data_IF_689073332101
#
_entry.id   IF_689073332101
#
_cell.length_a   1.000
_cell.length_b   1.000
_cell.length_c   1.000
_cell.angle_alpha   90.00
_cell.angle_beta   90.00
_cell.angle_gamma   90.00
#
_symmetry.space_group_name_H-M   'P 1'
#
loop_
_entity.id
_entity.type
_entity.pdbx_description
1 polymer ?
#
# COMPACT_ATOMS: atom_id res chain seq x y z
N UNK A 1 3.97 -4.65 -15.22
CA UNK A 1 2.04 -4.22 -14.86
C UNK A 1 2.30 -2.76 -13.76
N UNK A 2 2.06 -1.51 -14.29
CA UNK A 2 1.44 -0.33 -13.35
C UNK A 2 0.85 -0.61 -12.18
N UNK A 3 1.36 -0.41 -10.66
CA UNK A 3 0.25 -0.77 -9.92
C UNK A 3 -1.19 0.18 -10.40
N UNK A 4 -2.25 -0.35 -9.75
CA UNK A 4 -3.45 0.45 -9.85
C UNK A 4 -3.55 2.00 -9.63
N UNK A 5 -3.89 2.91 -10.14
CA UNK A 5 -4.01 4.60 -9.95
C UNK A 5 -4.24 4.28 -8.50
N UNK A 6 -5.83 3.86 -8.26
CA UNK A 6 -6.22 4.25 -6.72
C UNK A 6 -5.36 3.92 -5.98
N UNK A 7 -4.43 2.70 -6.03
CA UNK A 7 -3.32 2.56 -4.57
C UNK A 7 -2.10 2.91 -4.85
N UNK A 8 -2.20 3.80 -5.93
CA UNK A 8 -0.82 4.53 -5.60
C UNK A 8 -1.30 5.61 -5.59
N UNK A 9 -2.13 6.59 -5.90
CA UNK A 9 -2.34 7.95 -6.01
C UNK A 9 -2.64 8.54 -4.79
N UNK A 10 -1.97 9.15 -4.09
CA UNK A 10 -2.19 10.17 -2.61
C UNK A 10 -3.82 10.32 -2.04
N UNK A 11 -4.12 10.08 -1.12
CA UNK A 11 -4.99 10.41 -0.30
C UNK A 11 -4.71 12.48 -0.72
N UNK A 12 -6.06 13.12 -0.77
CA UNK A 12 -7.73 12.30 -1.42
C UNK A 12 -7.92 11.47 -2.46
N UNK A 13 -7.27 11.91 -3.44
CA UNK A 13 -7.61 11.64 -4.32
C UNK A 13 -7.64 10.01 -4.94
N UNK A 14 -6.99 9.23 -3.77
CA UNK A 14 -6.39 8.02 -4.08
C UNK A 14 -6.71 7.59 -2.56
N UNK A 15 -5.98 5.96 -1.96
CA UNK A 15 -5.60 4.89 -1.71
C UNK A 15 -3.94 5.57 -0.52
N UNK A 16 -3.69 5.55 -1.09
CA UNK A 16 -2.15 5.73 -0.98
C UNK A 16 -1.95 6.86 -0.27
N UNK A 17 -1.21 6.56 1.24
CA UNK A 17 -1.15 7.89 2.51
C UNK A 17 0.42 6.92 3.09
N UNK A 18 0.97 8.55 4.06
CA UNK A 18 2.04 8.02 4.19
C UNK A 18 2.21 9.13 6.08
N UNK A 19 1.25 9.11 6.40
CA UNK A 19 1.08 9.99 7.68
C UNK A 19 1.67 8.68 8.76
N UNK A 20 2.58 7.95 8.64
CA UNK A 20 2.55 6.91 9.54
C UNK A 20 3.12 7.11 11.44
N UNK A 21 3.89 8.20 11.80
CA UNK A 21 3.81 9.03 12.86
C UNK A 21 2.51 9.24 13.51
N UNK A 22 2.01 9.42 12.54
CA UNK A 22 0.24 9.72 13.19
C UNK A 22 -0.47 8.64 13.19
N UNK A 23 -0.21 7.60 13.03
CA UNK A 23 -0.83 6.02 13.02
C UNK A 23 -2.05 5.84 11.65
N UNK A 24 -1.69 6.49 10.81
CA UNK A 24 -2.48 6.54 9.04
C UNK A 24 -1.58 6.23 8.56
N UNK A 25 -1.10 5.29 7.73
CA UNK A 25 -0.72 5.01 6.34
C UNK A 25 -0.87 3.39 5.63
N UNK A 26 -0.23 3.84 4.43
CA UNK A 26 -0.44 2.54 3.98
C UNK A 26 0.76 1.62 3.86
N UNK A 27 0.36 0.45 4.28
CA UNK A 27 1.33 -0.66 4.84
C UNK A 27 1.75 -1.66 3.87
N UNK A 28 0.47 -1.65 3.28
CA UNK A 28 0.18 -2.53 1.91
C UNK A 28 -0.86 -2.69 1.42
N UNK A 29 -0.41 -2.94 0.16
CA UNK A 29 -1.59 -2.77 -1.44
C UNK A 29 -1.36 -4.27 -2.10
N UNK A 30 -2.86 -5.00 -2.31
CA UNK A 30 -3.01 -6.07 -2.85
C UNK A 30 -3.99 -6.08 -3.39
N UNK A 31 -3.52 -6.69 -4.81
CA UNK A 31 -4.62 -7.41 -6.19
C UNK A 31 -4.23 -8.92 -6.16
N UNK A 32 -5.97 -9.62 -6.13
CA UNK A 32 -5.79 -10.72 -5.84
C UNK A 32 -6.60 -11.41 -7.57
N UNK A 33 -5.79 -12.20 -7.85
CA UNK A 33 -6.49 -13.07 -9.42
C UNK A 33 -6.30 -14.21 -8.65
N UNK A 34 -8.12 -14.38 -8.17
CA UNK A 34 -8.53 -15.70 -7.73
C UNK A 34 -8.97 -16.73 -9.27
N UNK A 35 -8.58 -16.47 -10.05
CA UNK A 35 -8.92 -16.99 -11.44
C UNK A 35 -7.14 -18.02 -12.01
N UNK A 36 -6.48 -17.33 -11.90
CA UNK A 36 -4.65 -17.31 -11.69
C UNK A 36 -4.44 -17.86 -10.30
N UNK A 37 -5.11 -17.62 -9.77
CA UNK A 37 -4.17 -18.50 -8.11
C UNK A 37 -2.69 -17.11 -7.74
N UNK A 38 -3.34 -15.70 -8.22
CA UNK A 38 -1.68 -15.03 -8.11
C UNK A 38 -2.04 -13.99 -6.88
N UNK A 39 -1.74 -13.33 -6.17
CA UNK A 39 -1.82 -12.32 -5.00
C UNK A 39 -0.33 -11.28 -5.76
N UNK A 40 -1.01 -10.17 -6.08
CA UNK A 40 0.45 -9.04 -6.39
C UNK A 40 0.14 -7.92 -5.19
N UNK A 41 1.22 -8.16 -4.70
CA UNK A 41 1.20 -7.16 -3.38
C UNK A 41 2.74 -6.27 -3.40
N UNK A 42 2.40 -4.96 -2.49
CA UNK A 42 3.28 -3.89 -2.56
C UNK A 42 3.15 -4.19 -1.04
N UNK A 43 4.36 -4.01 -0.20
CA UNK A 43 5.05 -3.54 1.05
C UNK A 43 5.31 -2.62 0.77
N UNK A 44 4.61 -1.49 1.93
CA UNK A 44 4.98 -0.59 2.32
C UNK A 44 3.63 0.48 1.14
N UNK A 45 4.26 1.81 0.46
CA UNK A 45 3.39 2.24 -0.41
C UNK A 45 3.83 1.65 -2.01
N UNK A 46 2.76 1.50 -3.02
CA UNK A 46 3.00 1.11 -4.10
C UNK A 46 3.99 2.13 -5.24
N UNK A 47 3.54 4.24 -4.92
CA UNK A 47 4.10 4.71 -5.49
C UNK A 47 6.31 4.61 -5.18
N UNK A 48 6.32 3.88 -4.28
CA UNK A 48 7.98 3.93 -3.97
C UNK A 48 8.64 2.68 -3.84
N UNK A 49 7.92 1.67 -3.58
CA UNK A 49 7.91 0.07 -3.31
C UNK A 49 7.43 -0.54 -4.65
N UNK A 50 8.50 -2.09 -4.75
CA UNK A 50 7.94 -2.45 -5.91
C UNK A 50 6.88 -3.73 -5.80
N UNK A 51 6.08 -3.58 -6.04
CA UNK A 51 5.11 -5.32 -6.17
C UNK A 51 5.66 -6.37 -6.91
N UNK A 52 5.46 -7.12 -5.90
CA UNK A 52 5.74 -8.69 -5.95
C UNK A 52 4.27 -9.59 -6.20
N UNK A 53 4.64 -10.45 -6.98
CA UNK A 53 3.78 -11.59 -7.27
C UNK A 53 3.87 -12.56 -6.67
N UNK A 54 3.24 -13.43 -5.93
CA UNK A 54 2.76 -14.42 -5.16
C UNK A 54 1.61 -15.54 -5.75
N UNK A 55 2.61 -16.72 -5.89
CA UNK A 55 1.47 -17.92 -6.35
C UNK A 55 0.71 -18.62 -4.81
N UNK A 56 -0.84 -18.72 -5.02
CA UNK A 56 -1.44 -18.90 -3.56
C UNK A 56 -0.95 -20.47 -3.69
N UNK A 57 -0.46 -20.47 -2.38
CA UNK A 57 0.47 -21.96 -2.28
C UNK A 57 1.01 -22.25 -1.30
N UNK A 58 2.34 -23.46 -0.82
CA UNK A 58 2.83 -23.49 0.18
C UNK A 58 4.22 -22.08 0.11
N UNK A 59 3.97 -21.34 0.65
CA UNK A 59 5.52 -19.92 0.58
C UNK A 59 6.06 -20.37 1.69
N UNK A 60 7.60 -19.85 1.21
CA UNK A 60 8.63 -19.60 2.44
C UNK A 60 8.45 -18.32 2.60
N UNK A 61 8.96 -18.19 4.50
CA UNK A 61 9.20 -16.97 4.79
C UNK A 61 10.62 -15.84 4.34
N UNK A 62 10.37 -14.82 3.31
CA UNK A 62 11.27 -14.13 2.96
C UNK A 62 11.29 -12.72 4.10
N UNK A 63 12.12 -12.44 4.27
CA UNK A 63 12.19 -10.78 4.24
C UNK A 63 12.64 -10.34 3.37
N UNK A 64 11.70 -8.78 3.25
CA UNK A 64 11.41 -7.86 1.97
C UNK A 64 11.91 -6.36 2.84
N UNK A 65 13.11 -5.72 2.53
CA UNK A 65 13.01 -4.24 2.91
C UNK A 65 12.42 -3.80 1.80
N UNK A 66 11.50 -2.80 3.01
CA UNK A 66 10.66 -1.69 1.71
C UNK A 66 10.98 -0.28 2.76
N UNK A 67 10.57 0.97 2.01
CA UNK A 67 11.07 2.49 1.99
C UNK A 67 9.21 2.96 2.95
N UNK A 68 9.64 3.32 3.69
CA UNK A 68 7.98 4.24 4.63
C UNK A 68 8.55 5.67 4.31
N UNK A 69 8.33 6.11 3.48
CA UNK A 69 8.60 7.44 2.98
C UNK A 69 7.29 8.22 4.02
N UNK A 70 7.85 9.30 5.26
CA UNK A 70 6.83 10.33 6.21
C UNK A 70 6.47 11.32 5.77
N UNK A 71 5.39 11.50 5.72
CA UNK A 71 4.32 12.69 5.51
C UNK A 71 3.64 13.02 6.58
N UNK A 72 3.28 14.58 6.54
CA UNK A 72 2.57 15.05 7.73
C UNK A 72 1.28 15.26 6.98
N UNK A 73 0.07 14.65 7.80
CA UNK A 73 -1.43 14.91 7.59
C UNK A 73 -1.49 16.38 7.76
N UNK A 74 -2.54 16.37 6.84
CA UNK A 74 -3.09 17.99 6.17
C UNK A 74 -3.76 18.23 7.89
N UNK A 75 -3.53 19.62 8.21
CA UNK A 75 -4.24 20.16 9.43
C UNK A 75 -5.97 19.63 9.95
N UNK A 76 -6.71 19.65 8.63
CA UNK A 76 -7.95 19.18 8.89
C UNK A 76 -8.06 17.82 9.04
N UNK A 77 -7.40 16.68 8.40
CA UNK A 77 -7.37 15.50 7.83
C UNK A 77 -8.24 14.60 9.03
N UNK A 78 -7.89 14.87 10.84
CA UNK A 78 -8.28 14.13 11.54
C UNK A 78 -9.56 14.73 12.48
N UNK A 79 -9.80 16.04 11.38
CA UNK A 79 -11.40 16.67 11.90
C UNK A 79 -12.66 16.03 11.58
N UNK A 80 -12.91 15.29 12.66
CA UNK A 80 -14.21 14.14 12.77
C UNK A 80 -15.49 15.43 12.86
N UNK A 81 -16.12 15.74 11.85
CA UNK A 81 -17.63 17.16 11.66
C UNK A 81 -18.26 16.41 11.70
N UNK A 82 -19.45 16.46 12.60
CA UNK A 82 -20.65 15.95 13.37
C UNK A 82 -21.92 16.88 12.46
#
# INVERSE_FOLDING_TARGET
MEAPIGLSTPYPDGLCCHYYDEFFGTLRSMIFDVTEKNIEITFGSPKINKWNTFLVGALNEKEIKVMLPQEKAGKDFYKITY
#
